data_IF_716070672276
#
_entry.id   IF_716070672276
#
_cell.length_a   1.000
_cell.length_b   1.000
_cell.length_c   1.000
_cell.angle_alpha   90.00
_cell.angle_beta   90.00
_cell.angle_gamma   90.00
#
_symmetry.space_group_name_H-M   'P 1'
#
loop_
_entity.id
_entity.type
_entity.pdbx_description
1 polymer ?
#
# COMPACT_ATOMS: atom_id res chain seq x y z
N UNK A 1 30.77 -40.79 16.99
CA UNK A 1 28.98 -40.67 17.88
C UNK A 1 29.24 -38.56 18.30
N UNK A 2 30.09 -38.04 18.54
CA UNK A 2 30.93 -36.67 19.10
C UNK A 2 29.37 -35.92 17.68
N UNK A 3 30.39 -36.83 16.32
CA UNK A 3 30.46 -35.65 15.24
C UNK A 3 28.33 -35.69 15.14
N UNK A 4 27.67 -37.02 15.26
CA UNK A 4 26.52 -36.38 14.83
C UNK A 4 25.44 -35.89 16.30
N UNK A 5 26.24 -36.01 16.79
CA UNK A 5 25.35 -34.48 17.88
C UNK A 5 25.81 -32.97 17.28
N UNK A 6 27.19 -32.87 17.17
CA UNK A 6 27.49 -31.92 16.42
C UNK A 6 26.41 -31.13 15.23
N UNK A 7 26.49 -32.14 14.24
CA UNK A 7 25.39 -31.75 13.02
C UNK A 7 24.48 -31.94 13.25
N UNK A 8 24.03 -31.99 14.18
CA UNK A 8 22.20 -32.07 14.84
C UNK A 8 22.43 -30.47 15.32
N UNK A 9 22.89 -30.01 16.39
CA UNK A 9 23.35 -28.63 17.01
C UNK A 9 23.36 -27.57 15.98
N UNK A 10 23.96 -28.04 14.67
CA UNK A 10 24.63 -27.09 13.53
C UNK A 10 23.05 -26.68 12.77
N UNK A 11 22.52 -28.31 12.64
CA UNK A 11 21.28 -28.17 11.86
C UNK A 11 20.40 -27.21 12.15
N UNK A 12 20.36 -27.59 14.08
CA UNK A 12 19.36 -26.84 14.31
C UNK A 12 19.81 -24.75 14.76
N UNK A 13 20.86 -24.71 14.72
CA UNK A 13 21.20 -22.93 14.33
C UNK A 13 20.93 -23.03 12.90
N UNK A 14 21.50 -23.69 11.83
CA UNK A 14 20.90 -23.64 10.77
C UNK A 14 19.20 -23.19 10.42
N UNK A 15 18.38 -24.16 10.78
CA UNK A 15 16.81 -23.97 10.79
C UNK A 15 16.55 -22.31 11.33
N UNK A 16 16.90 -22.58 12.46
CA UNK A 16 16.86 -21.18 13.53
C UNK A 16 17.42 -19.74 12.56
N UNK A 17 18.49 -20.01 12.35
CA UNK A 17 18.95 -18.88 11.54
C UNK A 17 18.01 -18.51 10.24
N UNK A 18 17.34 -19.65 9.83
CA UNK A 18 16.69 -19.83 8.41
C UNK A 18 15.10 -19.15 9.09
N UNK A 19 14.50 -19.63 10.65
CA UNK A 19 13.11 -18.95 10.51
C UNK A 19 13.29 -16.97 10.70
N UNK A 20 14.59 -16.62 11.41
CA UNK A 20 14.74 -15.40 11.85
C UNK A 20 14.76 -14.90 10.53
N UNK A 21 15.38 -15.04 8.98
CA UNK A 21 15.17 -14.46 8.09
C UNK A 21 13.66 -14.55 7.46
N UNK A 22 13.62 -15.74 7.86
CA UNK A 22 11.56 -15.48 6.84
C UNK A 22 11.74 -14.27 7.68
N UNK A 23 11.42 -14.50 8.97
CA UNK A 23 10.12 -13.49 9.79
C UNK A 23 10.73 -12.20 9.46
N UNK A 24 11.85 -12.03 9.11
CA UNK A 24 12.57 -10.86 9.24
C UNK A 24 11.91 -10.12 7.66
N UNK A 25 11.86 -11.20 7.07
CA UNK A 25 11.25 -10.92 5.51
C UNK A 25 9.52 -10.80 5.41
N UNK A 26 9.47 -11.55 6.07
CA UNK A 26 7.89 -10.89 6.52
C UNK A 26 7.32 -9.64 6.74
N UNK A 27 7.87 -9.51 8.06
CA UNK A 27 7.83 -8.09 8.55
C UNK A 27 8.10 -7.19 7.83
N UNK A 28 9.09 -6.73 6.76
CA UNK A 28 9.59 -6.01 5.77
C UNK A 28 7.69 -6.27 4.50
N UNK A 29 7.81 -7.54 4.39
CA UNK A 29 6.93 -7.34 3.47
C UNK A 29 5.17 -6.88 3.71
N UNK A 30 5.06 -6.96 5.07
CA UNK A 30 3.95 -6.02 6.14
C UNK A 30 4.03 -4.75 6.21
N UNK A 31 5.07 -4.05 6.30
CA UNK A 31 5.51 -3.02 5.92
C UNK A 31 5.25 -1.87 4.60
N UNK A 32 5.93 -3.05 3.74
CA UNK A 32 5.63 -2.60 2.11
C UNK A 32 3.92 -2.76 1.88
N UNK A 33 3.11 -3.29 2.41
CA UNK A 33 1.82 -3.64 2.23
C UNK A 33 1.00 -2.49 3.40
N UNK A 34 1.92 -1.88 4.49
CA UNK A 34 0.83 -1.46 5.05
C UNK A 34 1.18 0.48 4.05
N UNK A 35 2.42 0.28 3.81
CA UNK A 35 2.62 2.00 3.35
C UNK A 35 1.95 1.46 1.44
N UNK A 36 1.69 0.69 0.81
CA UNK A 36 0.91 0.57 -0.12
C UNK A 36 -0.63 1.05 0.00
N UNK A 37 -1.35 0.39 1.28
CA UNK A 37 -2.40 0.94 1.75
C UNK A 37 -2.45 2.40 1.74
N UNK A 38 -1.80 2.62 2.87
CA UNK A 38 -1.48 4.39 2.95
C UNK A 38 -1.75 5.00 1.39
N UNK A 39 -0.70 4.90 0.34
CA UNK A 39 -0.78 5.52 -0.98
C UNK A 39 -1.96 5.28 -1.82
N UNK A 40 -2.89 4.29 -1.59
CA UNK A 40 -3.87 3.92 -2.46
C UNK A 40 -5.17 4.96 -1.34
N UNK A 41 -4.90 4.82 0.05
CA UNK A 41 -5.95 5.39 0.40
C UNK A 41 -5.75 7.58 0.32
N UNK A 42 -4.69 7.60 -0.12
CA UNK A 42 -4.30 8.94 -0.67
C UNK A 42 -4.61 9.10 -2.19
N UNK A 43 -4.53 8.41 -2.76
CA UNK A 43 -4.91 8.20 -4.09
C UNK A 43 -6.52 8.78 -4.23
N UNK A 44 -7.29 7.44 -3.99
CA UNK A 44 -8.26 7.68 -3.62
C UNK A 44 -9.21 8.96 -2.84
N UNK A 45 -8.29 9.60 -2.09
CA UNK A 45 -9.23 10.97 -1.50
C UNK A 45 -8.91 12.02 -2.73
N UNK A 46 -7.34 11.72 -3.43
CA UNK A 46 -7.32 12.99 -3.99
C UNK A 46 -8.43 12.63 -5.40
N UNK A 47 -8.63 11.65 -6.06
CA UNK A 47 -9.46 11.41 -7.03
C UNK A 47 -11.23 11.86 -6.67
N UNK A 48 -11.32 11.74 -5.07
CA UNK A 48 -12.69 12.33 -5.11
C UNK A 48 -12.57 14.01 -5.01
N UNK A 49 -11.52 14.46 -4.10
CA UNK A 49 -11.32 15.67 -4.85
C UNK A 49 -11.40 16.61 -6.34
N UNK A 50 -10.82 15.44 -6.74
CA UNK A 50 -10.67 15.68 -8.29
C UNK A 50 -12.36 15.86 -9.09
N UNK A 51 -13.12 14.92 -8.67
CA UNK A 51 -14.64 14.35 -9.08
C UNK A 51 -15.19 15.52 -8.55
N UNK A 52 -14.78 16.00 -7.41
CA UNK A 52 -15.83 17.51 -6.78
C UNK A 52 -15.59 18.68 -7.36
N UNK A 53 -14.29 18.70 -7.92
CA UNK A 53 -13.56 20.33 -9.12
C UNK A 53 -14.15 19.80 -10.23
N UNK A 54 -14.48 18.70 -10.96
CA UNK A 54 -14.78 18.59 -11.76
C UNK A 54 -16.61 19.21 -11.92
N UNK A 55 -17.37 18.49 -10.78
CA UNK A 55 -19.00 18.63 -10.74
C UNK A 55 -18.93 20.08 -10.45
N UNK A 56 -17.78 20.85 -9.68
CA UNK A 56 -18.16 22.28 -9.44
C UNK A 56 -17.86 23.31 -11.03
N UNK A 57 -16.94 22.74 -11.47
CA UNK A 57 -16.69 23.08 -13.10
C UNK A 57 -17.63 23.27 -14.19
N UNK A 58 -18.17 22.21 -13.90
CA UNK A 58 -19.57 21.36 -14.59
C UNK A 58 -20.64 22.14 -14.33
N UNK A 59 -21.08 22.87 -13.09
CA UNK A 59 -21.76 23.30 -12.73
C UNK A 59 -21.78 24.57 -13.22
N UNK A 60 -20.66 25.38 -13.13
CA UNK A 60 -20.30 26.84 -13.94
C UNK A 60 -20.53 27.08 -15.44
N UNK A 61 -20.06 25.50 -15.95
CA UNK A 61 -20.61 26.10 -17.22
C UNK A 61 -22.08 25.93 -17.53
N UNK A 62 -22.61 25.18 -16.81
CA UNK A 62 -23.92 25.20 -16.89
C UNK A 62 -24.93 26.39 -16.53
N UNK A 63 -24.07 27.22 -15.67
CA UNK A 63 -24.83 28.17 -15.03
C UNK A 63 -24.40 29.36 -15.77
N UNK A 64 -23.70 29.42 -16.71
CA UNK A 64 -23.14 30.30 -18.11
C UNK A 64 -23.84 30.23 -19.09
N UNK A 65 -24.25 28.71 -19.75
CA UNK A 65 -24.60 28.57 -20.73
C UNK A 65 -26.46 29.07 -20.40
N UNK A 66 -26.42 28.43 -19.20
CA UNK A 66 -28.08 29.26 -18.96
C UNK A 66 -28.33 30.90 -19.10
N UNK A 67 -27.09 31.40 -18.75
CA UNK A 67 -27.16 32.77 -18.33
C UNK A 67 -26.81 33.57 -19.82
N UNK A 68 -26.18 32.93 -20.67
CA UNK A 68 -26.70 33.16 -21.88
C UNK A 68 -27.53 32.69 -23.01
N UNK A 69 -28.34 31.99 -23.00
CA UNK A 69 -29.52 31.21 -23.47
C UNK A 69 -30.92 32.58 -22.72
N UNK A 70 -30.85 32.97 -21.75
CA UNK A 70 -31.72 34.19 -21.76
C UNK A 70 -31.74 35.43 -21.48
N UNK A 71 -30.72 35.55 -22.81
CA UNK A 71 -30.43 36.74 -23.23
C UNK A 71 -31.68 36.69 -25.07
#
# INVERSE_FOLDING_TARGET
>A
MKSSVFVRIDRYRELYSAIRQIRSKLDDAKQVLKKIKELKSQEDGELESWEKELATVEQKLSDISGAMTER
#
